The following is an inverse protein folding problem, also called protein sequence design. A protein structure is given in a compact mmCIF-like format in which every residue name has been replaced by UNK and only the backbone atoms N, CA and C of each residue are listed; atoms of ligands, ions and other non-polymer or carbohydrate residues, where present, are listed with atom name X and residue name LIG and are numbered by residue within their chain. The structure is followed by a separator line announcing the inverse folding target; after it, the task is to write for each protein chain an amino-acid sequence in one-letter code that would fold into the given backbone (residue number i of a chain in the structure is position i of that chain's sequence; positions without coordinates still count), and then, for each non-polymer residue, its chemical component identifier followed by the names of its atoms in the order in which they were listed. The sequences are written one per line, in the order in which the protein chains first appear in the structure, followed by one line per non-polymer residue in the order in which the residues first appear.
data_IF_286825573359
#
_entry.id   IF_286825573359
#
_cell.length_a   1.000
_cell.length_b   1.000
_cell.length_c   1.000
_cell.angle_alpha   90.00
_cell.angle_beta   90.00
_cell.angle_gamma   90.00
#
_symmetry.space_group_name_H-M   'P 1'
#
loop_
_entity.id
_entity.type
_entity.pdbx_description
1 polymer ?
#
# COMPACT_ATOMS: atom_id res chain seq x y z
N UNK A 1 -2.33 -0.86 4.38
CA UNK A 1 -1.00 -0.89 4.59
C UNK A 1 -0.74 -2.26 5.24
N UNK A 2 0.46 -2.45 4.90
CA UNK A 2 0.76 -4.23 4.77
C UNK A 2 1.82 -4.13 5.43
N UNK A 3 2.29 -5.46 6.31
CA UNK A 3 3.65 -5.82 7.35
C UNK A 3 4.71 -6.66 6.63
N UNK A 4 5.75 -7.00 7.14
CA UNK A 4 6.75 -6.90 6.52
C UNK A 4 6.61 -8.71 6.35
N UNK A 5 6.22 -9.57 6.62
CA UNK A 5 6.36 -10.72 7.16
C UNK A 5 5.81 -11.70 6.17
N UNK A 6 4.79 -10.93 4.93
CA UNK A 6 4.45 -11.66 3.76
C UNK A 6 4.17 -10.52 2.40
N UNK A 7 5.28 -9.71 2.41
CA UNK A 7 5.14 -8.38 1.83
C UNK A 7 4.70 -8.19 0.72
N UNK A 8 4.60 -8.76 0.11
CA UNK A 8 3.99 -9.14 -1.49
C UNK A 8 2.81 -9.63 -1.50
N UNK A 9 2.43 -10.79 -0.78
CA UNK A 9 1.12 -11.40 -0.54
C UNK A 9 -0.18 -9.89 -0.18
N UNK A 10 0.41 -9.95 1.44
CA UNK A 10 -0.46 -8.94 1.83
C UNK A 10 -0.78 -7.94 1.34
N UNK A 11 0.02 -6.80 0.47
CA UNK A 11 0.04 -5.74 -0.57
C UNK A 11 -0.81 -6.11 -1.65
N UNK A 12 -0.89 -6.89 -1.65
CA UNK A 12 -0.98 -7.46 -3.69
C UNK A 12 -2.82 -7.82 -3.30
N UNK A 13 -2.94 -8.75 -2.28
CA UNK A 13 -4.29 -9.44 -2.12
C UNK A 13 -5.29 -8.31 -1.70
N UNK A 14 -5.26 -7.83 -0.85
CA UNK A 14 -6.37 -6.75 -0.73
C UNK A 14 -6.26 -5.65 -1.71
N UNK A 15 -5.43 -5.13 -2.45
CA UNK A 15 -5.24 -4.52 -3.46
C UNK A 15 -5.87 -4.54 -4.79
N UNK A 16 -5.99 -6.08 -4.81
CA UNK A 16 -7.01 -6.99 -6.15
C UNK A 16 -7.98 -6.69 -5.26
N UNK A 17 -8.76 -6.78 -4.31
CA UNK A 17 -10.37 -6.68 -3.97
C UNK A 17 -10.42 -4.78 -4.15
N UNK A 18 -10.04 -4.69 -3.78
CA UNK A 18 -9.83 -2.80 -3.69
C UNK A 18 -9.79 -2.36 -5.20
N UNK A 19 -9.47 -3.10 -6.40
CA UNK A 19 -9.63 -2.67 -7.90
C UNK A 19 -10.12 -3.13 -8.38
N UNK A 20 -10.59 -4.12 -8.23
CA UNK A 20 -11.92 -5.32 -8.75
C UNK A 20 -12.85 -4.34 -8.25
N UNK A 21 -13.43 -3.49 -7.44
CA UNK A 21 -14.34 -2.06 -7.05
C UNK A 21 -14.14 -1.03 -7.79
N UNK A 22 -13.10 -1.03 -8.00
CA UNK A 22 -13.08 0.75 -8.74
C UNK A 22 -12.72 1.56 -7.75
N UNK A 23 -12.08 1.27 -7.19
CA UNK A 23 -11.46 2.15 -5.78
C UNK A 23 -10.10 2.76 -6.05
N UNK A 24 -9.84 3.85 -5.69
CA UNK A 24 -8.78 4.82 -5.77
C UNK A 24 -7.92 3.77 -4.52
N UNK A 25 -6.40 3.88 -4.72
CA UNK A 25 -5.88 3.21 -3.74
C UNK A 25 -4.45 3.90 -3.48
N UNK A 26 -4.20 4.06 -2.43
CA UNK A 26 -2.60 4.23 -2.02
C UNK A 26 -2.48 3.06 -0.95
N UNK A 27 -1.41 2.27 -1.43
CA UNK A 27 -0.56 0.99 -1.05
C UNK A 27 0.62 1.89 -0.29
N UNK A 28 0.38 1.51 0.97
CA UNK A 28 1.49 1.52 1.75
C UNK A 28 2.48 0.29 2.23
N UNK A 29 3.60 -0.49 1.49
CA UNK A 29 4.19 -1.20 2.55
C UNK A 29 4.80 -1.40 3.40
N UNK A 30 5.70 -2.29 4.31
CA UNK A 30 6.76 -2.11 5.08
C UNK A 30 7.33 -1.61 4.69
N UNK A 31 8.22 -0.78 5.75
CA UNK A 31 9.71 -0.11 5.49
C UNK A 31 10.83 -1.43 5.81
N UNK A 32 10.42 -2.36 6.67
CA UNK A 32 11.28 -3.28 6.78
C UNK A 32 11.73 -3.91 5.71
N UNK A 33 10.74 -4.87 4.48
CA UNK A 33 10.97 -4.92 3.27
C UNK A 33 10.88 -4.14 2.25
N UNK A 34 12.25 -3.57 2.51
CA UNK A 34 12.66 -2.79 1.35
C UNK A 34 12.87 -3.07 0.09
N UNK A 35 13.68 -4.31 0.08
CA UNK A 35 13.54 -5.06 -1.66
C UNK A 35 12.36 -5.41 -2.46
N UNK A 36 11.59 -5.86 -1.30
CA UNK A 36 10.14 -6.30 -1.97
C UNK A 36 9.09 -4.74 -2.25
N UNK A 37 9.30 -4.17 -1.31
CA UNK A 37 8.71 -2.56 -1.22
C UNK A 37 8.91 -1.83 -2.62
N UNK A 38 10.28 -2.13 -3.20
CA UNK A 38 10.37 -1.57 -4.81
C UNK A 38 10.26 -2.46 -5.74
N UNK A 39 9.94 -3.25 -5.18
CA UNK A 39 9.54 -4.16 -6.94
C UNK A 39 8.10 -3.84 -6.69
N UNK A 40 7.09 -3.88 -5.66
CA UNK A 40 6.13 -3.60 -5.46
C UNK A 40 6.18 -2.30 -6.25
N UNK A 41 6.60 -1.36 -5.74
CA UNK A 41 6.31 0.08 -6.77
C UNK A 41 6.32 0.02 -7.85
N UNK A 42 7.48 -0.45 -8.78
CA UNK A 42 7.81 -0.46 -9.98
C UNK A 42 6.41 -0.90 -10.56
N UNK A 43 6.24 -2.35 -10.14
CA UNK A 43 4.86 -3.10 -10.29
C UNK A 43 3.55 -2.13 -10.61
N UNK A 44 3.76 -1.46 -9.51
CA UNK A 44 2.27 0.12 -9.52
C UNK A 44 2.56 0.81 -10.30
N UNK A 45 3.57 1.69 -10.21
CA UNK A 45 3.79 2.67 -11.32
C UNK A 45 3.83 2.33 -12.79
N UNK A 46 4.32 1.05 -13.10
CA UNK A 46 4.29 0.39 -14.21
C UNK A 46 3.16 0.07 -15.13
N UNK A 47 2.21 -0.24 -13.90
CA UNK A 47 0.55 -0.98 -14.58
C UNK A 47 -0.59 -0.03 -14.23
N UNK A 48 -0.38 1.14 -13.22
CA UNK A 48 -1.71 1.63 -13.09
C UNK A 48 -1.21 3.61 -13.05
N UNK A 49 -2.08 4.44 -13.37
CA UNK A 49 -2.16 5.50 -13.33
C UNK A 49 -1.93 6.31 -12.25
N UNK A 50 -1.07 7.33 -11.64
CA UNK A 50 -0.68 7.76 -10.11
C UNK A 50 -2.00 8.09 -9.51
N UNK A 51 -3.02 8.53 -10.42
CA UNK A 51 -4.40 8.58 -10.26
C UNK A 51 -5.55 7.60 -9.50
N UNK A 52 -4.83 6.37 -9.85
CA UNK A 52 -6.18 5.25 -9.98
C UNK A 52 -5.67 4.48 -8.49
N UNK A 53 -3.79 4.28 -8.44
CA UNK A 53 -3.42 3.54 -7.92
C UNK A 53 -1.96 4.35 -7.47
N UNK A 54 -1.56 4.65 -6.38
CA UNK A 54 -0.36 4.81 -5.83
C UNK A 54 0.45 4.15 -4.18
N UNK A 55 1.57 4.36 -4.78
CA UNK A 55 2.47 3.98 -3.54
C UNK A 55 3.09 4.18 -2.83
N UNK A 56 3.17 4.37 -1.64
CA UNK A 56 4.07 5.58 -0.71
C UNK A 56 4.56 4.57 0.19
N UNK A 57 6.17 4.86 -0.05
CA UNK A 57 7.31 4.38 1.02
C UNK A 57 7.35 5.73 1.46
N UNK A 58 7.69 4.74 3.03
CA UNK A 58 8.50 5.89 3.88
C UNK A 58 8.11 4.82 5.43
N UNK A 59 8.71 5.44 6.82
CA UNK A 59 8.38 4.78 7.96
C UNK A 59 6.85 5.40 8.65
N UNK A 60 7.37 5.51 10.30
CA UNK A 60 5.96 5.59 10.96
C UNK A 60 5.58 7.29 10.81
N UNK A 61 6.53 7.93 10.65
CA UNK A 61 6.24 9.29 9.99
C UNK A 61 5.51 9.49 9.20
N UNK A 62 5.22 8.76 7.73
CA UNK A 62 4.31 8.72 6.68
C UNK A 62 3.07 8.19 6.80
N UNK A 63 3.22 7.28 7.99
CA UNK A 63 1.94 6.45 8.44
C UNK A 63 1.02 7.53 9.18
N UNK A 64 1.48 8.12 9.87
CA UNK A 64 0.68 9.43 10.80
C UNK A 64 0.20 10.42 9.79
N UNK A 65 1.20 10.66 8.91
CA UNK A 65 0.73 11.74 7.45
C UNK A 65 -0.76 11.61 7.09
N UNK A 66 -0.23 9.88 6.45
CA UNK A 66 -1.93 9.22 6.12
C UNK A 66 -2.65 9.13 6.60
N UNK A 67 -2.41 8.99 7.64
CA UNK A 67 -3.88 8.47 8.60
C UNK A 67 -4.84 10.09 9.47
N UNK A 68 -3.96 11.18 8.76
CA UNK A 68 -4.65 12.54 8.73
C UNK A 68 -5.42 13.21 7.69
N UNK A 69 -5.02 12.16 6.77
CA UNK A 69 -5.64 12.79 5.22
C UNK A 69 -7.22 11.81 5.49
N UNK A 70 -8.36 12.59 4.68
CA UNK A 70 -9.12 11.64 4.34
C UNK A 70 -9.74 10.65 3.97
N UNK A 71 -9.68 9.04 4.10
CA UNK A 71 -10.27 8.15 3.34
C UNK A 71 -11.34 7.53 3.98
N UNK A 72 -11.96 6.97 2.47
CA UNK A 72 -13.06 6.11 2.94
C UNK A 72 -13.09 4.89 3.85
N UNK A 73 -11.78 4.18 3.48
CA UNK A 73 -12.02 3.03 3.95
C UNK A 73 -10.15 2.67 4.18
N UNK A 74 -9.53 2.22 5.70
CA UNK A 74 -8.60 1.81 6.04
C UNK A 74 -8.03 0.50 6.18
N UNK A 75 -7.57 0.16 5.53
CA UNK A 75 -7.13 -0.97 5.14
C UNK A 75 -5.92 -1.61 6.13
N UNK A 76 -5.71 -2.15 7.51
CA UNK A 76 -4.65 -2.68 7.90
C UNK A 76 -4.13 -3.80 8.67
N UNK A 77 -2.96 -5.12 8.31
CA UNK A 77 -3.20 -5.85 8.94
C UNK A 77 -1.50 -5.60 9.16
N UNK A 78 -1.82 -5.65 10.67
CA UNK A 78 -0.38 -5.63 11.67
C UNK A 78 -0.40 -6.23 12.85
N UNK A 79 0.76 -6.49 13.96
CA UNK A 79 -0.13 -6.33 15.23
C UNK A 79 -0.60 -6.05 16.39
N UNK A 80 -1.45 -6.52 17.33
CA UNK A 80 -2.45 -6.27 18.30
C UNK A 80 -1.75 -5.09 19.01
#
# INVERSE_FOLDING_TARGET
MSPWNYPFQLSIMPLIGAISTENCVILKPSEYSIETSKVLENIIKSTFGEEYTNIILGDIEINEQILEEKFDFIFFICSK
#
